data_IF_726876242396
#
_entry.id   IF_726876242396
#
_cell.length_a   1.000
_cell.length_b   1.000
_cell.length_c   1.000
_cell.angle_alpha   90.00
_cell.angle_beta   90.00
_cell.angle_gamma   90.00
#
_symmetry.space_group_name_H-M   'P 1'
#
loop_
_entity.id
_entity.type
_entity.pdbx_description
1 polymer ?
#
# COMPACT_ATOMS: atom_id res chain seq x y z
N UNK A 1 18.90 -2.88 32.55
CA UNK A 1 18.51 -2.93 31.08
C UNK A 1 18.92 -2.40 30.57
N UNK A 2 18.89 -2.59 30.05
CA UNK A 2 19.13 -2.05 29.38
C UNK A 2 18.02 -1.38 28.87
N UNK A 3 18.09 -0.01 28.95
CA UNK A 3 17.10 0.73 28.49
C UNK A 3 16.90 0.15 26.92
N UNK A 4 15.64 0.35 26.70
CA UNK A 4 14.91 -0.14 25.40
C UNK A 4 15.87 0.17 24.16
N UNK A 5 15.83 -0.49 23.29
CA UNK A 5 16.73 0.13 22.10
C UNK A 5 16.36 1.24 21.06
N UNK A 6 16.63 1.89 21.19
CA UNK A 6 15.71 3.29 20.05
C UNK A 6 15.04 2.52 18.80
N UNK A 7 16.15 1.67 18.35
CA UNK A 7 15.02 0.73 16.97
C UNK A 7 14.12 -0.19 17.48
N UNK A 8 13.87 -0.35 18.64
CA UNK A 8 12.25 -1.16 18.91
C UNK A 8 11.34 -0.06 19.52
N UNK A 9 11.43 0.92 19.44
CA UNK A 9 10.82 2.23 19.75
C UNK A 9 10.35 3.04 18.78
N UNK A 10 9.02 2.80 18.29
CA UNK A 10 8.16 3.87 16.93
C UNK A 10 8.62 5.09 17.58
N UNK A 11 9.51 6.04 15.97
CA UNK A 11 9.40 7.31 16.70
C UNK A 11 9.13 8.46 15.37
N UNK A 12 8.86 9.56 15.70
CA UNK A 12 7.53 10.48 15.32
C UNK A 12 8.55 10.32 13.65
N UNK A 13 7.63 10.37 12.50
CA UNK A 13 8.74 10.44 11.58
C UNK A 13 9.29 11.96 10.91
N UNK A 14 10.35 12.24 10.66
CA UNK A 14 11.08 13.31 10.43
C UNK A 14 10.20 13.94 8.62
N UNK A 15 10.80 15.39 8.96
CA UNK A 15 10.15 15.61 7.80
C UNK A 15 10.54 15.44 6.31
N UNK A 16 11.61 15.09 6.85
CA UNK A 16 12.01 14.40 4.86
C UNK A 16 11.51 12.75 4.85
N UNK A 17 11.51 12.15 5.93
CA UNK A 17 10.64 10.92 5.76
C UNK A 17 9.34 11.26 5.11
N UNK A 18 8.60 12.19 5.53
CA UNK A 18 7.06 12.28 4.88
C UNK A 18 6.89 13.32 4.04
N UNK A 19 8.26 13.71 3.43
CA UNK A 19 8.37 13.77 1.97
C UNK A 19 8.63 13.28 0.83
N UNK A 20 9.28 11.93 0.91
CA UNK A 20 9.30 10.87 0.45
C UNK A 20 8.08 10.50 -0.31
N UNK A 21 7.88 10.27 -1.34
CA UNK A 21 6.90 9.81 -2.07
C UNK A 21 7.30 8.26 -2.55
N UNK A 22 6.67 7.68 -1.77
CA UNK A 22 6.46 5.90 -1.50
C UNK A 22 4.76 5.65 -1.49
N UNK A 23 5.33 4.23 -2.54
CA UNK A 23 4.02 3.76 -2.73
C UNK A 23 3.92 2.35 -2.28
N UNK A 24 2.83 1.24 -1.74
CA UNK A 24 3.08 -0.35 -1.64
C UNK A 24 2.29 -0.90 -2.37
N UNK A 25 2.84 -1.66 -2.99
CA UNK A 25 2.25 -2.46 -3.97
C UNK A 25 2.04 -4.25 -3.55
N UNK A 26 1.34 -4.85 -3.16
CA UNK A 26 1.24 -5.92 -2.35
C UNK A 26 0.60 -7.10 -3.62
N UNK A 27 1.71 -7.79 -4.38
CA UNK A 27 1.77 -8.50 -5.32
C UNK A 27 2.74 -9.28 -5.88
N UNK A 28 2.72 -10.45 -5.49
CA UNK A 28 3.84 -11.22 -6.20
C UNK A 28 3.86 -11.77 -7.79
N UNK A 29 2.75 -11.22 -8.99
CA UNK A 29 2.42 -11.49 -9.87
C UNK A 29 3.45 -10.26 -10.77
N UNK A 30 4.52 -10.86 -11.70
CA UNK A 30 5.66 -10.29 -12.02
C UNK A 30 4.97 -9.14 -13.25
N UNK A 31 4.14 -9.65 -14.30
CA UNK A 31 3.40 -8.94 -14.88
C UNK A 31 3.30 -7.82 -14.50
N UNK A 32 2.50 -7.44 -13.52
CA UNK A 32 1.73 -5.98 -13.19
C UNK A 32 2.81 -5.60 -12.52
N UNK A 33 4.27 -6.05 -11.70
CA UNK A 33 4.78 -5.27 -11.58
C UNK A 33 5.65 -4.67 -12.80
N UNK A 34 5.73 -5.53 -13.77
CA UNK A 34 6.30 -4.86 -15.01
C UNK A 34 5.61 -3.95 -15.66
N UNK A 35 4.33 -4.37 -15.55
CA UNK A 35 3.56 -3.15 -16.43
C UNK A 35 3.63 -1.72 -15.25
N UNK A 36 3.57 -1.69 -13.84
CA UNK A 36 4.18 -0.43 -13.31
C UNK A 36 5.37 -0.06 -13.72
N UNK A 37 6.21 -0.62 -13.79
CA UNK A 37 7.84 0.26 -14.14
C UNK A 37 7.40 1.30 -15.05
N UNK A 38 6.94 1.49 -16.13
CA UNK A 38 6.57 2.41 -17.16
C UNK A 38 5.96 3.83 -17.08
N UNK A 39 5.18 3.21 -16.32
CA UNK A 39 3.58 4.34 -15.49
C UNK A 39 4.31 4.80 -14.06
N UNK A 40 4.85 4.43 -13.44
CA UNK A 40 5.99 5.21 -12.29
C UNK A 40 6.78 6.26 -12.69
N UNK A 41 6.31 7.40 -12.32
CA UNK A 41 7.28 8.81 -12.15
C UNK A 41 8.51 8.99 -11.34
N UNK A 42 9.55 9.34 -11.89
CA UNK A 42 10.59 9.71 -11.60
C UNK A 42 10.32 10.10 -10.01
N UNK A 43 11.21 9.92 -9.03
CA UNK A 43 10.85 10.63 -7.84
C UNK A 43 10.20 9.52 -6.68
N UNK A 44 9.66 8.76 -7.01
CA UNK A 44 8.57 7.68 -6.39
C UNK A 44 9.37 6.81 -6.09
N UNK A 45 9.24 6.03 -5.14
CA UNK A 45 9.79 5.10 -4.96
C UNK A 45 8.60 3.50 -4.60
N UNK A 46 8.88 2.38 -5.19
CA UNK A 46 7.66 1.36 -5.15
C UNK A 46 8.53 0.24 -4.14
N UNK A 47 7.51 0.35 -3.02
CA UNK A 47 7.89 -1.05 -2.09
C UNK A 47 7.11 -2.21 -2.10
N UNK A 48 7.46 -3.17 -2.40
CA UNK A 48 6.76 -4.49 -2.79
C UNK A 48 7.00 -5.53 -1.84
N UNK A 49 5.81 -5.78 -1.33
CA UNK A 49 5.76 -6.51 -0.17
C UNK A 49 4.51 -7.63 -0.19
N UNK A 50 4.84 -8.70 0.59
CA UNK A 50 3.70 -9.79 0.43
C UNK A 50 3.28 -9.58 1.80
N UNK A 51 3.79 -8.89 3.04
CA UNK A 51 3.53 -8.88 4.67
C UNK A 51 3.44 -7.34 4.74
N UNK A 52 3.20 -7.17 5.51
CA UNK A 52 2.78 -5.38 6.02
C UNK A 52 4.44 -5.66 7.15
N UNK A 53 4.12 -6.37 7.44
CA UNK A 53 5.89 -6.47 8.59
C UNK A 53 6.74 -5.91 7.90
N UNK A 54 7.01 -6.51 6.74
CA UNK A 54 8.13 -6.50 5.97
C UNK A 54 7.81 -4.97 5.63
N UNK A 55 7.43 -4.10 5.65
CA UNK A 55 7.50 -2.43 5.36
C UNK A 55 8.42 -2.01 6.63
N UNK A 56 7.03 -2.24 8.01
CA UNK A 56 8.16 -1.83 9.02
C UNK A 56 6.94 -1.83 10.23
N UNK A 57 6.78 -1.09 11.63
CA UNK A 57 5.99 -0.84 12.24
C UNK A 57 4.74 0.40 11.86
N UNK A 58 3.91 0.05 12.53
CA UNK A 58 2.65 0.97 11.54
C UNK A 58 2.96 2.39 11.68
N UNK A 59 3.64 3.02 12.05
CA UNK A 59 4.15 4.64 11.69
C UNK A 59 5.03 4.58 10.49
N UNK A 60 5.56 3.77 9.87
CA UNK A 60 6.08 3.68 8.61
C UNK A 60 5.45 3.17 7.25
N UNK A 61 4.57 2.26 7.59
CA UNK A 61 3.48 1.90 6.77
C UNK A 61 2.74 3.18 6.70
N UNK A 62 2.23 3.83 7.34
CA UNK A 62 1.47 5.82 7.28
C UNK A 62 2.72 6.64 6.83
N UNK A 63 3.77 6.32 6.65
CA UNK A 63 4.02 6.95 5.55
C UNK A 63 4.43 7.07 4.14
N UNK A 64 3.65 6.21 3.55
CA UNK A 64 3.69 6.13 2.25
C UNK A 64 2.46 6.67 1.67
N UNK A 65 1.79 6.77 0.55
CA UNK A 65 0.98 7.72 0.18
C UNK A 65 -0.04 7.02 -0.55
N UNK A 66 0.00 5.80 -0.46
CA UNK A 66 -1.18 4.66 -1.21
C UNK A 66 -0.43 3.51 -1.34
N UNK A 67 -1.86 2.39 -1.12
CA UNK A 67 -1.18 1.20 -1.77
C UNK A 67 -1.96 0.18 -2.40
N UNK A 68 -1.74 -0.13 -3.37
CA UNK A 68 -2.37 -1.24 -4.79
C UNK A 68 -1.86 -2.72 -3.97
N UNK A 69 -3.37 -3.21 -3.83
CA UNK A 69 -3.93 -4.40 -3.33
C UNK A 69 -3.82 -5.38 -4.42
N UNK A 70 -3.63 -6.42 -4.55
CA UNK A 70 -4.00 -7.37 -5.71
C UNK A 70 -4.61 -8.49 -5.16
N UNK A 71 -5.99 -8.72 -5.46
CA UNK A 71 -6.91 -9.72 -5.01
C UNK A 71 -6.89 -10.86 -5.81
N UNK A 72 -5.91 -10.98 -7.38
CA UNK A 72 -5.92 -11.81 -7.91
C UNK A 72 -4.51 -12.61 -7.68
N UNK A 73 -4.33 -12.58 -6.08
CA UNK A 73 -2.87 -13.42 -5.92
C UNK A 73 -2.84 -14.05 -4.75
N UNK A 74 -4.28 -15.08 -4.26
CA UNK A 74 -4.51 -15.40 -3.38
C UNK A 74 -3.44 -16.23 -2.71
N UNK A 75 -2.49 -16.77 -3.49
CA UNK A 75 -1.75 -17.50 -2.85
C UNK A 75 -0.49 -16.78 -2.37
N UNK A 76 -0.28 -15.98 -2.29
CA UNK A 76 0.94 -14.57 -1.65
C UNK A 76 -0.13 -14.42 -0.46
N UNK A 77 -1.03 -14.15 0.17
CA UNK A 77 -1.35 -13.43 1.26
C UNK A 77 -2.79 -13.11 1.32
N UNK A 78 -3.52 -12.96 2.20
CA UNK A 78 -4.88 -12.69 2.72
C UNK A 78 -5.45 -11.39 2.47
N UNK A 79 -5.64 -11.12 1.59
CA UNK A 79 -6.05 -9.14 1.39
C UNK A 79 -6.86 -9.05 2.45
N UNK A 80 -7.72 -9.68 2.98
CA UNK A 80 -8.75 -9.23 4.13
C UNK A 80 -7.83 -9.24 5.49
N UNK A 81 -7.39 -9.93 5.79
CA UNK A 81 -6.15 -9.89 6.60
C UNK A 81 -5.50 -8.59 6.58
N UNK A 82 -4.82 -8.34 5.32
CA UNK A 82 -4.26 -6.79 5.10
C UNK A 82 -5.38 -5.99 5.81
N UNK A 83 -6.11 -5.19 5.02
CA UNK A 83 -7.17 -4.29 5.08
C UNK A 83 -7.60 -4.41 6.43
N UNK A 84 -7.94 -5.13 6.94
CA UNK A 84 -8.67 -5.39 8.56
C UNK A 84 -7.05 -4.86 9.56
N UNK A 85 -6.14 -5.21 9.27
CA UNK A 85 -5.22 -5.21 9.98
C UNK A 85 -4.84 -3.37 10.22
N UNK A 86 -4.81 -3.04 8.58
CA UNK A 86 -4.91 -1.65 8.59
C UNK A 86 -5.82 -0.67 9.02
N UNK A 87 -6.89 -1.12 9.31
CA UNK A 87 -8.35 -0.50 9.53
C UNK A 87 -8.65 -0.69 10.90
N UNK A 88 -8.52 -1.52 11.30
CA UNK A 88 -8.75 -2.17 12.61
C UNK A 88 -7.75 -2.06 13.97
N UNK A 89 -6.93 -2.80 13.37
CA UNK A 89 -5.49 -3.04 14.54
C UNK A 89 -4.75 -1.83 14.67
N UNK A 90 -4.47 -1.57 13.36
CA UNK A 90 -3.05 -0.37 13.15
C UNK A 90 -4.18 1.15 13.05
N UNK A 91 -5.30 1.12 12.69
CA UNK A 91 -6.51 2.46 12.65
C UNK A 91 -5.59 3.14 12.23
N UNK A 92 -5.41 3.02 10.71
CA UNK A 92 -4.72 3.93 9.72
C UNK A 92 -5.79 3.81 8.76
N UNK A 93 -5.82 5.61 7.80
CA UNK A 93 -6.66 5.45 6.64
C UNK A 93 -5.71 5.78 5.26
N UNK A 94 -4.50 4.79 5.43
CA UNK A 94 -4.10 4.50 3.93
C UNK A 94 -4.98 4.41 2.74
N UNK A 95 -4.62 5.33 1.76
CA UNK A 95 -5.75 4.88 0.29
C UNK A 95 -5.26 3.31 0.29
N UNK A 96 -6.27 2.33 -0.10
CA UNK A 96 -5.69 1.18 -0.82
C UNK A 96 -6.89 1.09 -1.72
N UNK A 97 -5.92 0.55 -2.87
CA UNK A 97 -6.80 0.64 -4.10
C UNK A 97 -6.82 -0.92 -4.58
N UNK A 98 -7.67 -1.69 -4.65
CA UNK A 98 -7.56 -2.84 -4.80
C UNK A 98 -7.73 -3.24 -6.36
N UNK A 99 -7.25 -4.25 -6.58
CA UNK A 99 -7.46 -4.67 -8.28
C UNK A 99 -8.05 -6.17 -8.70
N UNK A 100 -8.43 -6.40 -9.11
CA UNK A 100 -9.38 -7.43 -9.86
C UNK A 100 -9.89 -7.87 -8.52
N UNK A 101 -10.04 -9.36 -8.31
CA UNK A 101 -11.05 -9.96 -7.62
C UNK A 101 -12.26 -10.35 -7.86
N UNK A 102 -13.16 -11.35 -7.34
CA UNK A 102 -14.38 -11.43 -7.66
C UNK A 102 -15.27 -10.16 -6.67
N UNK A 103 -16.49 -10.88 -7.09
CA UNK A 103 -17.66 -9.95 -6.12
C UNK A 103 -17.58 -10.19 -5.17
N UNK A 104 -17.37 -11.62 -4.31
CA UNK A 104 -17.94 -11.78 -3.27
C UNK A 104 -16.81 -11.15 -2.51
N UNK A 105 -15.40 -10.56 -2.94
CA UNK A 105 -14.27 -10.46 -1.92
C UNK A 105 -14.48 -9.43 -2.30
N UNK A 106 -14.59 -8.67 -3.67
CA UNK A 106 -14.59 -7.29 -3.69
C UNK A 106 -15.80 -6.87 -2.38
N UNK A 107 -16.87 -7.22 -2.08
CA UNK A 107 -17.91 -6.78 -1.28
C UNK A 107 -17.01 -7.01 0.27
N UNK A 108 -16.65 -8.21 0.62
CA UNK A 108 -15.97 -8.36 1.82
C UNK A 108 -14.82 -7.45 2.21
N UNK A 109 -14.18 -6.53 1.27
CA UNK A 109 -13.18 -5.75 1.09
C UNK A 109 -13.69 -4.27 1.42
N UNK A 110 -14.74 -4.19 0.46
CA UNK A 110 -15.37 -3.42 0.86
C UNK A 110 -15.94 -2.64 2.45
N UNK A 111 -16.55 -3.77 3.08
CA UNK A 111 -17.09 -3.91 4.42
C UNK A 111 -15.74 -3.69 5.05
N UNK A 112 -14.69 -3.69 4.70
CA UNK A 112 -13.65 -3.81 5.17
C UNK A 112 -12.90 -2.49 5.00
N UNK A 113 -13.80 -1.67 4.02
CA UNK A 113 -13.43 0.00 4.16
C UNK A 113 -11.90 0.09 3.18
N UNK A 114 -11.70 -0.67 2.54
CA UNK A 114 -11.26 -0.60 1.09
C UNK A 114 -11.34 0.61 0.35
N UNK A 115 -10.84 1.09 -0.25
CA UNK A 115 -11.32 2.43 -0.80
C UNK A 115 -11.96 1.91 -2.51
N UNK A 116 -11.06 1.91 -3.32
CA UNK A 116 -11.62 0.97 -4.44
C UNK A 116 -10.91 0.46 -5.40
N UNK A 117 -12.10 -0.42 -6.18
CA UNK A 117 -11.64 -1.35 -6.82
C UNK A 117 -11.35 -1.19 -8.28
N UNK A 118 -10.67 -1.49 -9.16
CA UNK A 118 -10.25 -1.83 -10.70
C UNK A 118 -9.76 -2.92 -10.99
N UNK A 119 -9.82 -2.91 -12.32
CA UNK A 119 -9.46 -3.89 -13.33
C UNK A 119 -8.04 -3.60 -13.58
N UNK A 120 -7.16 -4.46 -13.80
CA UNK A 120 -5.72 -3.85 -13.92
C UNK A 120 -5.45 -2.93 -15.16
N UNK A 121 -6.25 -2.89 -16.12
CA UNK A 121 -5.91 -1.90 -17.23
C UNK A 121 -6.80 -1.24 -16.60
N UNK A 122 -7.57 -0.40 -15.57
CA UNK A 122 -8.45 0.41 -15.22
C UNK A 122 -7.39 1.19 -14.68
N UNK A 123 -6.83 0.29 -13.36
CA UNK A 123 -5.39 0.84 -12.69
C UNK A 123 -4.91 1.51 -13.41
N UNK A 124 -4.27 0.59 -14.28
CA UNK A 124 -2.61 1.41 -14.65
C UNK A 124 -3.24 2.34 -15.63
N UNK A 125 -4.34 2.69 -16.05
CA UNK A 125 -4.80 4.14 -16.83
C UNK A 125 -4.57 5.13 -15.76
N UNK A 126 -5.53 5.37 -14.45
CA UNK A 126 -5.89 5.98 -13.26
C UNK A 126 -4.10 6.25 -12.59
N UNK A 127 -3.35 5.19 -12.40
CA UNK A 127 -2.22 5.56 -11.90
C UNK A 127 -1.62 7.11 -11.93
N UNK A 128 -1.61 7.86 -12.93
CA UNK A 128 -0.51 8.53 -13.51
C UNK A 128 -1.49 9.78 -12.70
N UNK A 129 -2.92 9.44 -12.28
CA UNK A 129 -3.59 10.98 -11.88
C UNK A 129 -3.54 10.79 -10.20
N UNK A 130 -3.09 9.24 -9.98
CA UNK A 130 -2.95 8.91 -8.47
C UNK A 130 -1.61 9.99 -7.76
N UNK A 131 -0.27 9.58 -8.29
CA UNK A 131 0.74 10.10 -8.51
C UNK A 131 0.41 11.62 -8.22
N UNK A 132 -0.32 12.29 -9.36
CA UNK A 132 -0.12 13.42 -9.36
C UNK A 132 -1.03 13.93 -7.94
N UNK A 133 -2.14 13.27 -7.26
CA UNK A 133 -2.78 13.60 -6.70
C UNK A 133 -2.28 13.34 -4.86
N UNK A 134 -1.15 12.71 -5.10
CA UNK A 134 -1.08 12.03 -3.48
C UNK A 134 0.95 11.92 -4.02
N UNK A 135 0.82 13.25 -4.84
CA UNK A 135 2.05 13.47 -4.80
C UNK A 135 2.65 14.66 -3.99
N UNK A 136 2.00 15.31 -3.08
CA UNK A 136 2.30 16.71 -2.24
C UNK A 136 3.60 16.68 -1.96
N UNK A 137 3.34 17.77 -1.62
CA UNK A 137 5.00 18.24 -0.58
C UNK A 137 6.12 18.95 -1.62
N UNK A 138 6.19 18.70 -2.74
CA UNK A 138 7.28 19.06 -3.16
C UNK A 138 7.19 19.45 -4.38
#
# INVERSE_FOLDING_TARGET
>A
MSAQDPSDTPQAPTIEARMERRFIVMTTREGFLNALEPVTPAGWTRVTVTELDDIGPWNDILLHRFMLLDLDDPGAFDPLDVIQTLRMEYQINLPVFCLGGDADLQGEMRLSRADRFFTEAELLEMLPRFFELYGWGR
#
